data_IF_682643913133
#
_entry.id   IF_682643913133
#
_cell.length_a   1.000
_cell.length_b   1.000
_cell.length_c   1.000
_cell.angle_alpha   90.00
_cell.angle_beta   90.00
_cell.angle_gamma   90.00
#
_symmetry.space_group_name_H-M   'P 1'
#
loop_
_entity.id
_entity.type
_entity.pdbx_description
1 polymer ?
#
# COMPACT_ATOMS: atom_id res chain seq x y z
N UNK A 1 -67.10 48.91 2.74
CA UNK A 1 -66.35 49.23 1.39
C UNK A 1 -67.63 49.92 0.51
N UNK A 2 -66.99 51.12 0.43
CA UNK A 2 -67.64 51.50 -0.93
C UNK A 2 -66.70 52.85 -0.76
N UNK A 3 -65.79 53.13 -1.91
CA UNK A 3 -64.00 53.50 -1.96
C UNK A 3 -63.39 52.79 -1.95
N UNK A 4 -62.50 52.17 -3.34
CA UNK A 4 -61.66 51.84 -3.47
C UNK A 4 -60.20 52.65 -3.38
N UNK A 5 -60.53 53.36 -2.00
CA UNK A 5 -59.50 54.57 -2.50
C UNK A 5 -57.81 53.92 -1.13
N UNK A 6 -56.87 53.89 -1.92
CA UNK A 6 -55.99 53.29 -1.03
C UNK A 6 -55.36 53.70 0.10
N UNK A 7 -54.83 52.98 1.24
CA UNK A 7 -54.51 54.25 2.18
C UNK A 7 -53.75 55.35 2.63
N UNK A 8 -52.80 55.83 1.03
CA UNK A 8 -52.48 56.97 0.82
C UNK A 8 -53.88 58.05 0.56
N UNK A 9 -54.71 57.93 -0.34
CA UNK A 9 -55.88 58.68 -1.03
C UNK A 9 -57.05 58.78 0.39
N UNK A 10 -56.83 57.98 1.74
CA UNK A 10 -57.42 57.90 2.95
C UNK A 10 -56.76 58.82 4.49
N UNK A 11 -55.53 59.32 4.14
CA UNK A 11 -54.66 60.02 5.17
C UNK A 11 -55.07 61.66 4.99
N UNK A 12 -54.92 62.07 3.68
CA UNK A 12 -55.51 64.09 3.72
C UNK A 12 -56.55 63.82 4.25
N UNK A 13 -57.70 62.80 4.11
CA UNK A 13 -58.94 63.07 4.71
C UNK A 13 -59.29 62.88 6.35
N UNK A 14 -58.06 62.40 7.07
CA UNK A 14 -57.96 62.52 8.25
C UNK A 14 -57.93 63.36 8.84
N UNK A 15 -57.65 64.18 8.53
CA UNK A 15 -57.11 66.02 9.31
C UNK A 15 -55.76 66.13 9.12
N UNK A 16 -54.97 64.80 8.86
CA UNK A 16 -53.53 65.14 9.09
C UNK A 16 -52.61 66.14 8.52
N UNK A 17 -52.04 66.58 9.16
CA UNK A 17 -50.85 67.95 8.19
C UNK A 17 -49.84 66.72 7.70
N UNK A 18 -49.82 67.69 6.63
CA UNK A 18 -48.84 66.93 5.28
C UNK A 18 -47.56 66.53 5.65
N UNK A 19 -46.80 66.64 7.07
CA UNK A 19 -46.04 66.32 7.82
C UNK A 19 -46.15 64.84 8.19
N UNK A 20 -47.54 64.88 9.21
CA UNK A 20 -47.69 63.92 9.73
C UNK A 20 -48.78 62.80 8.97
N UNK A 21 -49.06 62.95 7.28
CA UNK A 21 -49.31 62.12 6.23
C UNK A 21 -48.14 61.47 5.30
N UNK A 22 -47.26 62.06 5.94
CA UNK A 22 -45.37 61.58 5.42
C UNK A 22 -45.15 60.26 6.30
N UNK A 23 -45.27 61.22 7.76
CA UNK A 23 -44.73 60.36 8.39
C UNK A 23 -45.36 58.75 8.68
N UNK A 24 -46.78 58.58 8.33
CA UNK A 24 -47.47 57.34 9.17
C UNK A 24 -47.20 56.58 7.46
N UNK A 25 -47.28 57.09 6.40
CA UNK A 25 -46.91 56.31 4.82
C UNK A 25 -45.80 55.92 5.45
N UNK A 26 -44.70 56.71 5.22
CA UNK A 26 -43.47 55.93 5.45
C UNK A 26 -43.30 55.07 7.00
N UNK A 27 -43.81 55.15 7.77
CA UNK A 27 -44.13 54.04 8.73
C UNK A 27 -45.09 52.95 8.69
N UNK A 28 -45.58 53.09 7.90
CA UNK A 28 -46.31 51.95 7.08
C UNK A 28 -45.81 50.91 5.72
N UNK A 29 -45.03 51.60 5.43
CA UNK A 29 -43.88 50.61 3.95
C UNK A 29 -43.12 49.68 4.86
N UNK A 30 -43.75 48.17 4.33
CA UNK A 30 -42.94 47.61 5.26
C UNK A 30 -41.43 47.68 4.24
N UNK A 31 -40.51 47.42 5.71
CA UNK A 31 -39.11 47.61 5.01
C UNK A 31 -38.42 46.27 4.91
N UNK A 32 -37.58 45.37 4.54
CA UNK A 32 -37.36 44.27 4.52
C UNK A 32 -36.21 44.57 5.69
N UNK A 33 -35.91 43.22 6.39
CA UNK A 33 -34.90 43.03 7.52
C UNK A 33 -33.61 43.67 6.67
N UNK A 34 -32.60 44.09 7.25
CA UNK A 34 -31.43 44.40 7.59
C UNK A 34 -30.33 43.74 6.59
N UNK A 35 -30.47 42.13 6.64
CA UNK A 35 -30.37 41.00 5.91
C UNK A 35 -30.40 40.97 4.76
N UNK A 36 -31.92 41.63 4.56
CA UNK A 36 -32.28 41.45 2.94
C UNK A 36 -31.48 42.23 2.11
N UNK A 37 -31.46 43.45 2.61
CA UNK A 37 -30.65 44.54 1.66
C UNK A 37 -29.15 44.32 1.59
N UNK A 38 -28.26 43.77 2.63
CA UNK A 38 -27.05 43.23 2.57
C UNK A 38 -27.52 41.87 1.71
N UNK A 39 -28.07 41.06 1.10
CA UNK A 39 -28.34 39.85 0.64
C UNK A 39 -28.54 40.91 -0.92
N UNK A 40 -29.40 41.70 -1.18
CA UNK A 40 -29.73 42.29 -2.37
C UNK A 40 -28.44 43.16 -2.84
N UNK A 41 -27.91 43.77 -2.18
CA UNK A 41 -26.84 44.08 -2.55
C UNK A 41 -25.03 43.13 -3.15
N UNK A 42 -25.36 42.32 -2.32
CA UNK A 42 -24.07 41.15 -2.73
C UNK A 42 -24.45 40.30 -4.09
N UNK A 43 -26.28 40.23 -3.83
CA UNK A 43 -25.95 40.00 -5.57
C UNK A 43 -26.13 40.87 -6.44
N UNK A 44 -25.87 41.95 -6.19
CA UNK A 44 -25.55 43.33 -7.26
C UNK A 44 -27.17 43.90 -8.02
N UNK A 45 -27.84 43.79 -6.72
CA UNK A 45 -29.37 44.02 -7.39
C UNK A 45 -29.78 45.72 -6.91
N UNK A 46 -28.77 45.61 -5.96
CA UNK A 46 -29.10 47.72 -5.42
C UNK A 46 -27.39 48.24 -5.64
N UNK A 47 -27.27 49.24 -5.97
CA UNK A 47 -26.34 50.45 -5.64
C UNK A 47 -25.76 50.19 -4.01
N UNK A 48 -24.97 50.80 -3.82
CA UNK A 48 -24.02 51.24 -2.80
C UNK A 48 -25.39 52.52 -1.99
N UNK A 49 -25.53 53.33 -2.50
CA UNK A 49 -26.34 54.82 -2.56
C UNK A 49 -27.27 54.22 -1.97
N UNK A 50 -28.08 53.17 -2.62
CA UNK A 50 -29.61 52.73 -2.58
C UNK A 50 -29.98 52.05 -1.22
N UNK A 51 -28.58 51.08 -1.10
CA UNK A 51 -27.88 50.50 0.37
C UNK A 51 -27.71 51.28 1.54
N UNK A 52 -27.02 52.55 1.28
CA UNK A 52 -27.12 53.79 2.44
C UNK A 52 -28.99 54.32 2.56
N UNK A 53 -29.76 54.94 1.73
CA UNK A 53 -30.91 55.17 1.80
C UNK A 53 -31.53 54.35 2.75
N UNK A 54 -31.36 53.05 2.57
CA UNK A 54 -32.34 51.96 2.87
C UNK A 54 -32.06 51.72 4.32
N UNK A 55 -30.79 51.62 4.45
CA UNK A 55 -29.83 50.90 6.21
C UNK A 55 -30.18 52.51 6.91
N UNK A 56 -30.54 53.89 6.13
CA UNK A 56 -30.58 55.12 7.08
C UNK A 56 -32.08 54.85 7.85
N UNK A 57 -33.42 54.78 6.68
CA UNK A 57 -34.59 54.38 6.66
C UNK A 57 -35.05 53.23 7.49
N UNK A 58 -34.20 52.26 7.53
CA UNK A 58 -34.35 51.62 8.84
C UNK A 58 -34.07 51.50 10.10
N UNK A 59 -33.27 52.98 10.37
CA UNK A 59 -33.24 53.32 11.74
C UNK A 59 -31.56 53.18 12.33
N UNK A 60 -30.89 53.08 11.40
CA UNK A 60 -29.50 52.69 11.33
C UNK A 60 -29.12 53.78 10.88
N UNK A 61 -28.61 55.41 11.96
CA UNK A 61 -28.69 56.36 11.38
C UNK A 61 -26.84 56.62 11.56
N UNK A 62 -26.39 55.75 12.39
CA UNK A 62 -25.13 55.85 13.01
C UNK A 62 -23.76 55.27 11.59
N UNK A 63 -23.74 56.07 11.10
CA UNK A 63 -22.02 55.91 10.42
C UNK A 63 -21.47 54.78 10.46
N UNK A 64 -21.13 54.75 11.60
CA UNK A 64 -20.34 53.83 12.37
C UNK A 64 -21.30 52.47 12.08
N UNK A 65 -22.09 52.05 12.73
CA UNK A 65 -22.89 50.88 12.56
C UNK A 65 -23.08 50.24 10.97
N UNK A 66 -23.77 51.39 9.97
CA UNK A 66 -23.78 51.17 9.05
C UNK A 66 -22.72 50.72 8.02
N UNK A 67 -21.54 51.13 8.58
CA UNK A 67 -19.98 50.69 8.29
C UNK A 67 -19.80 49.38 8.58
N UNK A 68 -19.80 48.79 10.06
CA UNK A 68 -20.11 47.92 10.53
C UNK A 68 -20.80 46.21 9.60
N UNK A 69 -22.43 46.85 9.66
CA UNK A 69 -23.31 45.96 8.60
C UNK A 69 -22.87 45.77 7.33
N UNK A 70 -22.02 47.08 6.58
CA UNK A 70 -21.68 46.70 5.26
C UNK A 70 -20.56 45.84 4.91
N UNK A 71 -19.74 45.92 6.40
CA UNK A 71 -18.21 45.02 6.17
C UNK A 71 -19.08 43.41 6.57
N UNK A 72 -19.97 43.22 7.74
CA UNK A 72 -20.70 41.82 7.54
C UNK A 72 -21.19 41.21 5.77
N UNK A 73 -21.47 41.69 5.34
CA UNK A 73 -22.22 41.61 3.91
C UNK A 73 -21.24 40.38 3.09
N UNK A 74 -19.90 40.63 3.65
CA UNK A 74 -18.91 39.93 2.84
C UNK A 74 -18.96 38.61 3.09
N UNK A 75 -18.96 37.32 3.06
CA UNK A 75 -18.41 35.65 3.31
C UNK A 75 -17.15 36.10 3.41
N UNK A 76 -16.87 35.99 4.87
CA UNK A 76 -15.38 35.36 5.10
C UNK A 76 -15.36 33.82 4.71
N UNK A 77 -14.06 33.48 3.59
CA UNK A 77 -13.61 32.37 3.39
C UNK A 77 -13.66 31.22 4.90
N UNK A 78 -14.42 30.15 4.70
CA UNK A 78 -13.97 29.20 5.51
C UNK A 78 -12.51 28.79 5.82
N UNK A 79 -12.04 28.17 6.57
CA UNK A 79 -10.71 27.99 7.15
C UNK A 79 -10.15 26.98 6.66
N UNK A 80 -11.13 25.96 6.74
CA UNK A 80 -10.55 25.20 4.84
C UNK A 80 -9.89 25.59 3.56
N UNK A 81 -10.66 26.71 3.33
CA UNK A 81 -10.34 27.33 1.85
C UNK A 81 -9.34 28.33 2.13
N UNK A 82 -9.02 29.19 3.15
CA UNK A 82 -8.24 29.79 3.55
C UNK A 82 -6.56 29.23 3.52
N UNK A 83 -7.06 27.71 4.68
CA UNK A 83 -5.63 27.21 4.92
C UNK A 83 -5.11 26.14 3.28
N UNK A 84 -6.16 25.73 2.09
CA UNK A 84 -5.98 25.73 1.12
C UNK A 84 -5.31 26.44 -0.11
N UNK A 85 -5.71 27.87 0.17
CA UNK A 85 -5.05 28.86 -0.39
C UNK A 85 -3.29 29.36 -0.38
N UNK A 86 -3.31 29.14 1.10
CA UNK A 86 -2.12 29.18 1.65
C UNK A 86 -1.36 27.64 0.97
N UNK A 87 -2.13 26.69 0.89
CA UNK A 87 -1.49 25.46 0.77
C UNK A 87 -0.79 25.39 -0.83
N UNK A 88 -1.90 25.90 -2.11
CA UNK A 88 -1.69 26.27 -2.92
C UNK A 88 -1.13 27.44 -4.10
N UNK A 89 -1.36 28.22 -3.32
CA UNK A 89 -1.56 29.77 -4.12
C UNK A 89 0.28 29.69 -3.12
N UNK A 90 1.01 31.28 -4.47
CA UNK A 90 2.11 31.49 -3.89
C UNK A 90 1.91 32.61 -3.18
N UNK A 91 0.60 32.76 -1.96
CA UNK A 91 0.79 33.62 -0.93
C UNK A 91 1.69 33.26 0.41
N UNK A 92 2.26 34.32 0.83
CA UNK A 92 3.12 34.17 1.84
C UNK A 92 2.91 34.04 3.21
N UNK A 93 3.35 34.15 4.20
CA UNK A 93 2.76 34.34 5.41
C UNK A 93 2.06 35.30 5.97
N UNK A 94 2.66 36.55 5.18
CA UNK A 94 1.92 38.00 5.79
C UNK A 94 1.05 38.24 4.72
N UNK A 95 0.50 37.16 3.66
CA UNK A 95 -0.76 37.63 2.45
C UNK A 95 -2.14 36.79 3.07
N UNK A 96 -1.98 36.07 3.98
CA UNK A 96 -2.44 34.96 5.00
C UNK A 96 -3.08 35.80 5.85
N UNK A 97 -2.72 36.39 6.50
CA UNK A 97 -2.65 37.18 8.29
C UNK A 97 -4.00 37.41 8.23
N UNK A 98 -4.71 38.30 7.22
CA UNK A 98 -5.60 39.38 7.53
C UNK A 98 -7.20 38.34 7.00
N UNK A 99 -6.85 37.18 6.24
CA UNK A 99 -7.63 35.86 6.52
C UNK A 99 -7.87 35.68 7.38
N UNK A 100 -6.60 34.92 8.21
CA UNK A 100 -6.85 34.09 9.39
C UNK A 100 -7.16 35.12 10.38
N UNK A 101 -7.27 36.14 10.63
CA UNK A 101 -8.00 37.27 11.33
C UNK A 101 -9.51 37.14 11.35
N UNK A 102 -10.08 37.56 9.82
CA UNK A 102 -11.20 37.36 9.68
C UNK A 102 -11.98 36.20 10.00
N UNK A 103 -11.39 35.28 9.72
CA UNK A 103 -11.85 33.69 10.23
C UNK A 103 -11.94 33.93 11.58
N UNK A 104 -11.34 34.75 12.40
CA UNK A 104 -11.37 34.42 14.04
C UNK A 104 -10.10 34.49 14.69
N UNK A 105 -8.68 33.93 14.01
CA UNK A 105 -7.66 33.62 14.83
C UNK A 105 -6.70 34.47 15.48
N UNK A 106 -6.08 34.71 16.37
CA UNK A 106 -5.31 35.68 16.74
C UNK A 106 -4.29 35.72 16.31
N UNK A 107 -2.80 36.45 15.61
CA UNK A 107 -1.77 36.69 15.48
C UNK A 107 -0.68 35.97 15.96
N UNK A 108 -0.91 35.86 17.12
CA UNK A 108 -0.45 34.77 18.19
C UNK A 108 -0.49 33.29 18.03
N UNK A 109 -1.54 32.85 17.42
CA UNK A 109 -2.37 31.44 17.31
C UNK A 109 -1.90 31.21 15.57
N UNK A 110 -1.83 32.23 14.56
CA UNK A 110 -1.84 31.71 12.97
C UNK A 110 -0.68 30.62 12.96
N UNK A 111 -0.01 30.93 13.71
CA UNK A 111 1.42 29.73 13.17
C UNK A 111 1.66 28.69 13.29
N UNK A 112 0.70 28.38 14.96
CA UNK A 112 0.27 26.34 15.25
C UNK A 112 -0.80 26.38 14.12
N UNK A 113 -1.54 27.20 13.24
CA UNK A 113 -2.39 26.52 12.56
C UNK A 113 -2.02 26.42 11.13
N UNK A 114 -1.31 27.09 10.95
CA UNK A 114 -0.20 26.99 9.30
C UNK A 114 0.35 26.06 9.55
N UNK A 115 1.38 25.91 10.56
CA UNK A 115 1.87 24.76 10.67
C UNK A 115 1.29 23.07 10.71
N UNK A 116 0.24 23.25 11.26
CA UNK A 116 -1.00 21.42 11.04
C UNK A 116 -1.28 22.12 10.14
N UNK A 117 -1.42 22.79 9.26
CA UNK A 117 -1.79 22.62 7.92
C UNK A 117 -0.83 22.13 6.94
N UNK A 118 0.59 22.50 7.19
CA UNK A 118 1.55 21.35 6.21
C UNK A 118 1.48 20.16 5.88
N UNK A 119 1.79 19.54 4.69
CA UNK A 119 1.39 18.29 4.16
C UNK A 119 2.73 17.74 4.54
N UNK A 120 2.64 16.72 5.38
CA UNK A 120 3.89 15.89 5.75
C UNK A 120 4.08 14.41 4.74
N UNK A 121 4.98 13.81 5.03
CA UNK A 121 5.05 12.65 4.22
C UNK A 121 4.21 11.64 4.92
N UNK A 122 3.30 10.94 4.24
CA UNK A 122 2.91 9.84 4.92
C UNK A 122 4.29 8.60 5.62
N UNK A 123 3.25 7.49 6.04
CA UNK A 123 4.56 6.61 7.03
C UNK A 123 4.85 5.59 6.06
N UNK A 124 4.14 5.15 4.75
CA UNK A 124 5.30 4.47 3.67
C UNK A 124 6.05 5.44 2.86
N UNK A 125 5.77 6.43 2.42
CA UNK A 125 6.96 7.30 2.16
C UNK A 125 8.10 7.58 3.23
N UNK A 126 7.68 7.60 3.80
CA UNK A 126 8.92 7.98 5.09
C UNK A 126 9.67 6.42 5.39
N UNK A 127 8.61 5.49 5.77
CA UNK A 127 9.66 3.80 5.60
C UNK A 127 10.28 4.11 4.12
N UNK A 128 10.26 4.20 3.31
CA UNK A 128 10.67 4.20 1.85
C UNK A 128 12.18 4.88 1.95
N UNK A 129 11.86 6.49 2.11
CA UNK A 129 13.23 7.25 2.21
C UNK A 129 13.92 7.12 3.40
N UNK A 130 13.87 6.04 4.21
CA UNK A 130 14.57 5.70 5.06
C UNK A 130 15.59 4.59 4.97
N UNK A 131 14.37 3.58 4.52
CA UNK A 131 15.30 2.18 3.85
C UNK A 131 15.81 2.31 2.75
N UNK A 132 15.59 3.23 1.67
CA UNK A 132 16.47 4.00 0.47
C UNK A 132 17.93 4.53 1.44
N UNK A 133 17.90 4.54 2.27
CA UNK A 133 18.86 5.94 2.73
C UNK A 133 19.07 7.23 2.65
N UNK A 134 18.29 7.65 1.86
CA UNK A 134 18.12 9.20 1.56
C UNK A 134 17.33 10.01 2.63
N UNK A 135 16.52 9.22 3.87
CA UNK A 135 16.53 10.18 5.25
C UNK A 135 17.29 9.42 5.93
N UNK A 136 18.04 10.06 6.92
CA UNK A 136 18.40 9.62 8.03
C UNK A 136 17.83 9.60 9.21
N UNK A 137 18.38 8.05 10.14
CA UNK A 137 17.44 8.23 11.40
C UNK A 137 17.15 9.02 12.09
N UNK A 138 17.65 10.29 12.83
CA UNK A 138 17.54 11.26 13.14
C UNK A 138 16.23 12.15 12.75
N UNK A 139 16.22 12.12 11.31
CA UNK A 139 15.30 12.85 9.97
C UNK A 139 13.92 12.56 10.16
N UNK A 140 14.40 10.71 10.47
CA UNK A 140 13.38 9.57 10.34
C UNK A 140 11.77 10.41 11.24
N UNK A 141 13.11 10.05 12.48
CA UNK A 141 12.14 9.93 14.13
C UNK A 141 11.60 11.76 14.01
N UNK A 142 11.73 12.53 13.78
CA UNK A 142 11.73 14.01 13.57
C UNK A 142 9.91 14.08 13.03
N UNK A 143 9.84 13.50 12.02
CA UNK A 143 8.51 13.38 10.47
C UNK A 143 7.95 12.73 11.45
N UNK A 144 8.35 11.12 11.68
CA UNK A 144 6.90 10.58 12.71
C UNK A 144 6.34 11.04 13.61
N UNK A 145 7.49 11.43 14.79
CA UNK A 145 7.08 12.82 15.50
C UNK A 145 5.67 13.63 15.26
N UNK A 146 6.00 14.18 14.07
CA UNK A 146 5.22 15.21 13.50
C UNK A 146 3.79 14.62 13.28
N UNK A 147 4.11 13.89 12.71
CA UNK A 147 2.26 12.42 12.30
C UNK A 147 1.87 12.14 13.65
N UNK A 148 2.19 12.08 14.88
CA UNK A 148 1.32 12.04 16.05
C UNK A 148 1.67 11.12 16.57
N UNK A 149 3.22 10.02 16.10
CA UNK A 149 3.41 8.47 16.67
C UNK A 149 4.74 8.83 17.98
N UNK A 150 3.85 8.22 18.56
CA UNK A 150 4.98 7.71 20.23
C UNK A 150 6.12 7.33 19.64
N UNK A 151 7.11 7.21 20.73
CA UNK A 151 8.57 6.93 20.27
C UNK A 151 7.88 5.26 20.76
N UNK A 152 7.65 4.39 21.46
CA UNK A 152 7.30 3.17 21.50
C UNK A 152 6.50 2.92 20.10
N UNK A 153 5.56 3.36 19.63
CA UNK A 153 4.84 3.04 18.01
C UNK A 153 5.94 2.95 17.13
N UNK A 154 6.75 4.64 17.06
CA UNK A 154 8.00 4.17 16.13
C UNK A 154 8.68 3.11 15.71
N UNK A 155 8.93 2.81 17.26
CA UNK A 155 10.18 1.37 17.15
C UNK A 155 9.20 0.24 16.81
N UNK A 156 8.48 -0.28 16.68
CA UNK A 156 6.84 -1.44 16.10
C UNK A 156 6.88 -1.11 14.66
N UNK A 157 7.22 0.43 14.57
CA UNK A 157 6.59 0.66 13.22
C UNK A 157 7.61 0.42 12.04
N UNK A 158 9.21 0.76 12.88
CA UNK A 158 10.39 0.35 12.12
C UNK A 158 10.91 -0.62 11.93
N UNK A 159 9.77 -1.84 12.63
CA UNK A 159 9.80 -3.29 12.38
C UNK A 159 9.63 -3.82 11.23
N UNK A 160 8.43 -3.38 10.44
CA UNK A 160 8.14 -3.51 9.29
C UNK A 160 8.85 -2.81 8.14
N UNK A 161 10.24 -1.86 8.32
CA UNK A 161 10.38 -1.53 7.34
C UNK A 161 11.78 -2.24 7.07
N UNK A 162 11.85 -3.89 7.58
CA UNK A 162 12.43 -4.95 7.23
C UNK A 162 11.82 -5.51 6.72
N UNK A 163 12.48 -6.19 5.12
CA UNK A 163 11.53 -6.89 4.27
C UNK A 163 12.40 -8.32 4.75
N UNK A 164 11.17 -8.93 4.82
CA UNK A 164 11.51 -10.86 5.22
C UNK A 164 12.06 -11.33 3.81
N UNK A 165 12.81 -12.20 3.63
CA UNK A 165 13.37 -13.10 2.74
C UNK A 165 11.64 -14.41 1.92
N UNK A 166 12.09 -13.95 1.18
CA UNK A 166 10.61 -14.78 -0.10
C UNK A 166 10.89 -16.41 0.26
N UNK A 167 10.06 -17.05 0.54
CA UNK A 167 9.98 -18.53 0.65
C UNK A 167 10.99 -19.14 -0.29
N UNK A 168 11.63 -18.75 -1.65
CA UNK A 168 12.63 -19.32 -1.87
C UNK A 168 13.99 -18.74 -1.66
N UNK A 169 13.96 -17.53 -1.16
CA UNK A 169 15.21 -17.17 -0.15
C UNK A 169 15.74 -17.69 0.71
N UNK A 170 14.50 -17.92 1.76
CA UNK A 170 14.97 -18.88 2.99
C UNK A 170 15.05 -20.46 2.72
N UNK A 171 14.80 -20.68 1.61
CA UNK A 171 14.81 -22.50 1.08
C UNK A 171 16.27 -22.51 0.65
N UNK A 172 16.58 -20.99 0.27
CA UNK A 172 18.09 -21.39 -0.67
C UNK A 172 19.26 -21.19 0.71
N UNK A 173 18.75 -20.52 1.44
CA UNK A 173 19.60 -20.11 2.81
C UNK A 173 20.06 -21.51 3.00
N UNK A 174 18.92 -22.03 3.45
CA UNK A 174 18.43 -23.39 4.45
C UNK A 174 19.43 -24.36 3.68
N UNK A 175 19.53 -24.70 2.67
CA UNK A 175 20.10 -26.00 2.06
C UNK A 175 21.55 -25.44 1.43
N UNK A 176 21.92 -24.43 1.66
CA UNK A 176 22.95 -23.70 1.62
C UNK A 176 23.57 -23.82 2.79
N UNK A 177 23.63 -24.04 3.84
CA UNK A 177 23.86 -23.73 5.30
C UNK A 177 24.15 -22.86 5.57
N UNK A 178 23.29 -21.31 5.07
CA UNK A 178 23.89 -20.11 5.46
C UNK A 178 22.55 -19.68 7.26
N UNK A 179 21.64 -20.21 7.04
CA UNK A 179 20.89 -20.32 7.88
C UNK A 179 20.37 -21.79 8.69
N UNK A 180 20.34 -21.66 10.07
CA UNK A 180 19.39 -23.09 10.46
C UNK A 180 18.75 -23.62 10.11
N UNK A 181 18.06 -24.54 10.40
CA UNK A 181 16.99 -24.97 10.87
C UNK A 181 15.45 -24.47 11.00
N UNK A 182 15.99 -23.96 12.63
CA UNK A 182 15.16 -23.08 12.92
C UNK A 182 14.85 -21.56 12.56
N UNK A 183 16.12 -20.93 12.13
CA UNK A 183 15.41 -19.59 11.45
C UNK A 183 15.02 -19.91 9.99
N UNK A 184 15.00 -21.19 9.28
CA UNK A 184 14.25 -21.01 8.29
C UNK A 184 12.67 -21.49 8.96
N UNK A 185 12.48 -21.93 9.50
CA UNK A 185 10.89 -22.26 10.50
C UNK A 185 10.72 -21.06 10.70
N UNK A 186 11.78 -19.97 11.95
CA UNK A 186 11.10 -19.05 12.01
C UNK A 186 10.46 -17.97 11.32
N UNK A 187 11.52 -17.99 10.11
CA UNK A 187 11.54 -17.00 8.53
C UNK A 187 10.15 -17.17 8.28
N UNK A 188 9.47 -18.66 8.00
CA UNK A 188 8.37 -19.00 7.62
C UNK A 188 7.22 -18.41 8.00
N UNK A 189 7.38 -18.56 10.09
CA UNK A 189 6.18 -17.73 10.29
C UNK A 189 6.74 -16.46 10.27
N UNK A 190 7.48 -15.64 10.16
CA UNK A 190 7.16 -14.31 9.64
C UNK A 190 6.89 -14.07 8.55
N UNK A 191 6.66 -14.93 7.12
CA UNK A 191 5.89 -14.65 6.66
C UNK A 191 4.10 -14.47 6.68
N UNK A 192 3.97 -15.32 7.98
CA UNK A 192 2.38 -15.77 8.23
C UNK A 192 2.41 -17.19 8.26
N UNK A 193 2.77 -18.28 7.42
CA UNK A 193 2.95 -19.50 7.48
C UNK A 193 3.10 -20.09 9.03
N UNK A 194 1.76 -20.96 9.29
CA UNK A 194 1.78 -21.84 10.48
C UNK A 194 2.79 -22.84 10.28
N UNK A 195 3.36 -23.30 11.66
CA UNK A 195 4.17 -24.12 12.29
C UNK A 195 3.88 -25.73 11.41
N UNK A 196 2.74 -26.18 11.43
CA UNK A 196 2.61 -27.47 10.52
C UNK A 196 2.92 -26.76 9.17
N UNK A 197 2.25 -25.90 8.43
CA UNK A 197 2.73 -25.70 6.68
C UNK A 197 3.84 -25.05 6.89
N UNK A 198 5.03 -24.50 7.51
CA UNK A 198 6.49 -24.32 7.57
C UNK A 198 6.89 -25.84 7.30
N UNK A 199 6.67 -26.95 8.50
CA UNK A 199 7.23 -27.79 8.03
C UNK A 199 6.97 -29.32 6.72
N UNK A 200 5.54 -28.52 6.11
CA UNK A 200 5.21 -29.25 4.96
C UNK A 200 6.03 -28.93 4.07
N UNK A 201 6.23 -27.17 4.10
CA UNK A 201 7.34 -26.60 2.89
C UNK A 201 8.20 -27.07 2.99
N UNK A 202 9.09 -27.65 3.90
CA UNK A 202 10.44 -27.93 4.22
C UNK A 202 10.16 -29.55 3.49
N UNK A 203 9.58 -30.02 3.83
CA UNK A 203 9.57 -31.11 2.56
C UNK A 203 9.65 -31.48 1.22
N UNK A 204 8.75 -29.98 1.09
CA UNK A 204 7.76 -30.20 -0.49
C UNK A 204 9.23 -29.49 -1.11
N UNK A 205 9.91 -28.98 -0.34
CA UNK A 205 11.07 -28.07 -1.26
C UNK A 205 12.63 -29.30 -1.51
N UNK A 206 12.50 -30.45 -0.64
CA UNK A 206 13.53 -31.70 -1.69
C UNK A 206 13.10 -31.41 -2.76
N UNK A 207 13.90 -31.86 -3.80
CA UNK A 207 14.05 -32.20 -4.81
C UNK A 207 13.96 -33.67 -5.23
N UNK A 208 12.72 -33.64 -5.94
CA UNK A 208 12.40 -35.40 -6.16
C UNK A 208 12.78 -35.34 -7.81
N UNK A 209 13.52 -37.01 -8.42
CA UNK A 209 13.09 -37.13 -9.52
C UNK A 209 12.14 -36.75 -10.62
N UNK A 210 12.62 -36.22 -11.62
CA UNK A 210 11.34 -36.37 -12.87
C UNK A 210 10.78 -37.39 -13.24
N UNK A 211 9.31 -37.91 -13.69
CA UNK A 211 9.33 -38.57 -14.56
C UNK A 211 10.28 -39.43 -15.15
N UNK A 212 10.87 -38.85 -16.34
CA UNK A 212 11.79 -39.35 -16.99
C UNK A 212 13.28 -40.25 -16.07
N UNK A 213 13.29 -39.94 -15.40
CA UNK A 213 14.69 -40.05 -14.42
C UNK A 213 14.14 -41.40 -13.39
N UNK A 214 12.89 -41.08 -13.30
CA UNK A 214 12.09 -42.61 -12.23
C UNK A 214 12.08 -43.70 -13.41
N UNK A 215 11.52 -43.72 -14.82
CA UNK A 215 11.68 -44.83 -15.52
C UNK A 215 13.26 -44.99 -16.09
N UNK A 216 14.00 -43.89 -16.23
CA UNK A 216 15.37 -44.75 -16.48
C UNK A 216 15.92 -44.90 -15.26
N UNK A 217 15.54 -44.97 -13.96
CA UNK A 217 16.00 -45.71 -12.44
C UNK A 217 15.54 -47.02 -12.53
N UNK A 218 13.99 -47.23 -13.12
CA UNK A 218 13.73 -48.47 -13.37
C UNK A 218 14.55 -49.24 -14.59
N UNK A 219 14.36 -48.80 -14.98
CA UNK A 219 15.32 -49.64 -16.82
C UNK A 219 16.56 -50.20 -16.16
N UNK A 220 17.09 -49.16 -15.46
CA UNK A 220 18.45 -49.19 -14.77
C UNK A 220 18.64 -50.29 -13.55
N UNK A 221 17.81 -50.34 -13.16
CA UNK A 221 17.57 -51.76 -12.26
C UNK A 221 18.13 -51.15 -10.43
N UNK A 222 18.14 -49.81 -10.64
CA UNK A 222 18.57 -48.52 -9.09
C UNK A 222 17.58 -48.96 -8.19
N UNK A 223 15.97 -49.09 -8.38
CA UNK A 223 15.13 -49.89 -7.88
C UNK A 223 15.15 -51.09 -7.58
N UNK A 224 16.11 -52.03 -7.80
CA UNK A 224 15.89 -53.62 -7.38
C UNK A 224 17.40 -53.68 -6.85
N UNK A 225 17.51 -53.72 -5.37
CA UNK A 225 18.63 -53.76 -4.60
C UNK A 225 19.82 -54.52 -5.09
N UNK A 226 19.54 -55.75 -5.04
CA UNK A 226 19.97 -57.23 -5.27
C UNK A 226 20.56 -56.99 -6.70
N UNK A 227 20.13 -56.52 -7.55
CA UNK A 227 20.93 -56.23 -8.96
C UNK A 227 21.38 -55.28 -9.39
N UNK A 228 21.52 -53.89 -8.56
CA UNK A 228 21.69 -52.56 -8.68
C UNK A 228 23.52 -53.09 -7.71
N UNK A 229 23.30 -53.89 -6.59
CA UNK A 229 24.21 -54.20 -5.99
C UNK A 229 25.66 -55.45 -7.10
N UNK A 230 24.83 -56.36 -7.49
CA UNK A 230 25.23 -57.12 -8.24
C UNK A 230 25.87 -56.40 -9.17
N UNK A 231 25.74 -55.29 -9.98
CA UNK A 231 26.39 -54.53 -10.98
C UNK A 231 27.46 -53.43 -10.39
N UNK A 232 27.82 -53.13 -9.43
CA UNK A 232 28.78 -52.41 -8.62
C UNK A 232 27.62 -50.81 -8.93
N UNK A 233 26.33 -50.37 -9.09
CA UNK A 233 26.23 -49.20 -9.42
C UNK A 233 25.89 -48.13 -8.46
N UNK A 234 26.33 -48.56 -7.35
CA UNK A 234 26.45 -47.53 -6.32
C UNK A 234 27.70 -47.61 -6.07
N UNK A 235 28.69 -48.25 -6.48
CA UNK A 235 30.18 -48.64 -6.47
C UNK A 235 30.94 -46.64 -7.16
N UNK A 236 32.45 -46.21 -6.45
CA UNK A 236 33.09 -45.25 -6.63
C UNK A 236 31.73 -43.54 -6.67
N UNK A 237 30.91 -43.49 -6.12
CA UNK A 237 29.97 -42.53 -5.32
C UNK A 237 30.83 -41.76 -5.01
N UNK A 238 31.33 -40.29 -4.88
CA UNK A 238 31.95 -39.60 -4.67
C UNK A 238 31.44 -38.79 -3.44
N UNK A 239 32.08 -39.12 -2.14
CA UNK A 239 31.41 -38.25 -0.92
C UNK A 239 31.59 -36.82 -0.91
N UNK A 240 31.90 -36.18 -2.10
CA UNK A 240 31.51 -34.82 -1.91
C UNK A 240 30.52 -34.55 -3.14
N UNK A 241 29.94 -35.40 -3.39
CA UNK A 241 28.64 -35.21 -4.35
C UNK A 241 27.80 -34.87 -3.26
N UNK A 242 27.24 -35.48 -2.52
CA UNK A 242 26.12 -35.44 -1.64
C UNK A 242 26.28 -34.32 -0.70
N UNK A 243 27.78 -33.52 -0.55
CA UNK A 243 27.64 -32.43 0.25
C UNK A 243 27.30 -31.43 -0.79
N UNK A 244 27.21 -31.25 -1.89
CA UNK A 244 26.64 -30.12 -3.25
C UNK A 244 25.45 -30.64 -4.02
N UNK A 245 24.78 -32.33 -3.39
CA UNK A 245 23.54 -32.19 -3.63
C UNK A 245 22.43 -31.70 -2.75
N UNK A 246 22.96 -31.98 -1.28
CA UNK A 246 22.02 -31.25 -0.08
C UNK A 246 21.78 -29.71 -0.68
N UNK A 247 23.07 -28.81 -1.15
CA UNK A 247 22.76 -27.55 -1.47
C UNK A 247 21.78 -27.09 -2.19
N UNK A 248 21.35 -27.88 -3.46
CA UNK A 248 20.37 -27.96 -4.23
C UNK A 248 18.92 -28.54 -3.65
N UNK A 249 18.83 -29.17 -2.41
CA UNK A 249 17.43 -29.88 -1.62
C UNK A 249 17.72 -31.06 -2.12
N UNK A 250 18.66 -31.76 -3.47
CA UNK A 250 18.87 -33.11 -3.55
C UNK A 250 19.47 -33.99 -2.49
N UNK A 251 18.51 -34.93 -1.80
CA UNK A 251 19.27 -35.65 -0.45
C UNK A 251 19.89 -36.75 -1.02
N UNK A 252 20.91 -37.16 -0.61
CA UNK A 252 21.47 -38.42 -0.53
C UNK A 252 21.39 -39.58 -1.33
N UNK A 253 20.18 -40.15 -0.61
CA UNK A 253 19.14 -41.06 -1.60
C UNK A 253 19.54 -40.63 -2.88
N UNK A 254 18.26 -39.92 -3.62
CA UNK A 254 18.42 -39.07 -4.68
C UNK A 254 19.69 -39.03 -5.47
N UNK A 255 20.52 -38.28 -4.66
CA UNK A 255 21.94 -38.24 -5.60
C UNK A 255 22.67 -39.52 -5.95
N UNK A 256 22.89 -40.64 -5.17
CA UNK A 256 22.54 -41.91 -5.59
C UNK A 256 22.41 -42.51 -6.14
N UNK A 257 21.31 -42.77 -6.89
CA UNK A 257 20.38 -42.81 -7.55
C UNK A 257 20.57 -42.31 -9.05
N UNK A 258 20.69 -41.27 -8.80
CA UNK A 258 21.37 -40.74 -10.05
C UNK A 258 22.28 -40.90 -10.23
N UNK A 259 23.56 -41.03 -9.62
CA UNK A 259 24.72 -42.22 -9.64
C UNK A 259 24.44 -43.46 -10.23
N UNK A 260 23.37 -44.02 -9.36
CA UNK A 260 22.98 -46.07 -10.47
C UNK A 260 22.86 -46.02 -11.37
N UNK A 261 22.46 -44.29 -11.81
CA UNK A 261 22.18 -44.88 -13.42
C UNK A 261 22.75 -43.96 -14.30
N UNK A 262 23.94 -43.32 -14.10
CA UNK A 262 24.84 -42.44 -14.78
C UNK A 262 25.93 -43.58 -15.67
N UNK A 263 25.54 -44.86 -15.12
CA UNK A 263 27.21 -45.52 -16.15
C UNK A 263 26.20 -45.63 -17.55
N UNK A 264 27.82 -45.76 -18.83
CA UNK A 264 27.35 -46.27 -19.64
C UNK A 264 27.47 -47.90 -19.93
N UNK A 265 26.64 -48.50 -20.47
CA UNK A 265 26.47 -50.16 -20.43
C UNK A 265 26.96 -50.43 -21.74
N UNK A 266 27.40 -52.02 -21.82
CA UNK A 266 27.76 -52.41 -23.13
C UNK A 266 27.14 -52.04 -24.08
N UNK A 267 27.49 -51.69 -25.43
CA UNK A 267 26.33 -51.52 -26.47
C UNK A 267 26.17 -53.15 -26.79
N UNK A 268 24.28 -53.62 -27.22
CA UNK A 268 24.14 -55.02 -27.34
C UNK A 268 25.10 -55.55 -28.02
N UNK A 269 24.98 -55.48 -28.86
CA UNK A 269 26.62 -56.02 -29.71
C UNK A 269 27.87 -56.77 -28.97
N UNK A 270 28.34 -55.49 -27.76
CA UNK A 270 29.12 -55.84 -27.10
C UNK A 270 28.86 -57.08 -26.20
N UNK A 271 27.79 -56.74 -25.42
CA UNK A 271 26.78 -57.82 -24.73
C UNK A 271 26.58 -58.99 -25.30
N UNK A 272 26.46 -59.30 -26.73
CA UNK A 272 26.36 -60.83 -27.23
C UNK A 272 27.86 -61.05 -27.53
N UNK A 273 29.02 -59.95 -28.06
CA UNK A 273 30.35 -60.97 -27.72
C UNK A 273 30.99 -61.26 -26.80
N UNK A 274 30.91 -60.38 -25.31
CA UNK A 274 30.88 -60.86 -23.81
C UNK A 274 30.15 -62.54 -23.53
N UNK A 275 29.22 -62.58 -24.44
CA UNK A 275 28.45 -63.60 -23.77
C UNK A 275 29.27 -64.73 -24.56
N UNK A 276 29.79 -64.86 -26.44
CA UNK A 276 30.19 -65.35 -26.89
C UNK A 276 31.49 -66.18 -26.24
N UNK A 277 31.75 -65.18 -26.11
CA UNK A 277 33.35 -65.32 -25.32
C UNK A 277 33.55 -65.68 -24.37
N UNK A 278 32.29 -66.12 -23.41
CA UNK A 278 32.76 -66.89 -21.71
C UNK A 278 32.82 -65.99 -21.12
N UNK A 279 32.90 -64.42 -21.23
CA UNK A 279 33.15 -63.06 -19.62
C UNK A 279 31.96 -63.22 -19.39
N UNK A 280 30.46 -63.14 -19.70
CA UNK A 280 28.97 -63.43 -18.96
C UNK A 280 28.56 -64.05 -19.31
N UNK A 281 27.23 -64.66 -18.41
CA UNK A 281 26.13 -65.83 -18.76
C UNK A 281 24.95 -65.01 -19.74
N UNK A 282 24.54 -66.18 -19.94
CA UNK A 282 22.85 -65.86 -20.90
C UNK A 282 21.96 -64.97 -19.78
N UNK A 283 22.06 -65.42 -18.38
CA UNK A 283 20.91 -64.72 -17.61
C UNK A 283 21.72 -62.78 -17.29
N UNK A 284 23.03 -62.65 -17.40
CA UNK A 284 23.47 -61.62 -17.57
C UNK A 284 23.21 -60.41 -18.95
N UNK A 285 23.63 -61.39 -19.62
CA UNK A 285 23.19 -60.80 -21.22
C UNK A 285 22.22 -60.46 -21.41
N UNK A 286 21.20 -61.35 -20.60
CA UNK A 286 19.57 -60.49 -20.61
C UNK A 286 19.16 -59.66 -20.01
N UNK A 287 19.66 -59.70 -18.98
CA UNK A 287 19.95 -58.34 -17.88
C UNK A 287 20.21 -57.21 -18.28
N UNK A 288 21.41 -57.52 -19.29
CA UNK A 288 21.94 -56.17 -19.92
C UNK A 288 20.79 -55.47 -20.89
N UNK A 289 20.77 -56.46 -21.79
CA UNK A 289 19.68 -56.09 -22.70
C UNK A 289 18.45 -55.68 -22.03
N UNK A 290 17.55 -55.90 -21.06
CA UNK A 290 17.16 -55.34 -20.11
C UNK A 290 17.05 -53.54 -19.58
N UNK A 291 18.28 -53.47 -19.31
CA UNK A 291 18.87 -52.56 -19.20
C UNK A 291 19.21 -51.39 -20.40
N UNK A 292 19.37 -51.74 -21.29
CA UNK A 292 19.39 -51.38 -22.32
C UNK A 292 18.13 -50.88 -22.77
N UNK A 293 16.76 -51.23 -22.34
CA UNK A 293 15.63 -51.22 -22.69
C UNK A 293 15.33 -51.90 -24.33
N UNK A 294 15.64 -53.05 -24.14
CA UNK A 294 15.00 -53.83 -24.81
C UNK A 294 13.65 -54.39 -24.67
N UNK A 295 12.83 -54.72 -25.75
CA UNK A 295 11.57 -55.39 -25.15
C UNK A 295 11.42 -56.76 -25.17
N UNK A 296 11.09 -57.22 -23.90
CA UNK A 296 11.04 -58.69 -23.63
C UNK A 296 10.43 -59.64 -24.38
N UNK A 297 9.52 -59.70 -25.75
CA UNK A 297 9.73 -60.01 -26.63
C UNK A 297 10.90 -60.36 -27.74
N UNK A 298 11.55 -59.14 -27.95
CA UNK A 298 12.96 -58.96 -28.66
C UNK A 298 13.96 -60.17 -27.76
N UNK A 299 14.09 -59.82 -26.37
CA UNK A 299 14.79 -60.00 -25.45
C UNK A 299 15.01 -61.47 -25.30
N UNK A 300 13.98 -62.52 -24.77
CA UNK A 300 13.80 -63.64 -23.70
C UNK A 300 13.63 -65.22 -25.18
#
# INVERSE_FOLDING_TARGET
YKDDKSFNELLPELGLSPEWTAQITGATQFWPEVSMFQELRRRGLISDDELHDWLDRSGVKDGRIEKQLIQTMWNVPPLNVVLEMYRRTNLDERAILPYMEKVGFKDEDVDFVLDSAKRLFDVPNLFELHRRGIMRDSDYVKHMKKLGYADDDRSLLQQLEYRLPEIEQLTRMYFREIITKSNYLDGLQKLGYEREDANKLEQAAYVLPGPADLMRFGLREVFTPAIARRFGQFENYPRGMTAWANKIGMTEEVAQMYWAAHWDLPSIGQMFDMYHRGIIRRPDMLLGLRAKDVMPFWRD
#
